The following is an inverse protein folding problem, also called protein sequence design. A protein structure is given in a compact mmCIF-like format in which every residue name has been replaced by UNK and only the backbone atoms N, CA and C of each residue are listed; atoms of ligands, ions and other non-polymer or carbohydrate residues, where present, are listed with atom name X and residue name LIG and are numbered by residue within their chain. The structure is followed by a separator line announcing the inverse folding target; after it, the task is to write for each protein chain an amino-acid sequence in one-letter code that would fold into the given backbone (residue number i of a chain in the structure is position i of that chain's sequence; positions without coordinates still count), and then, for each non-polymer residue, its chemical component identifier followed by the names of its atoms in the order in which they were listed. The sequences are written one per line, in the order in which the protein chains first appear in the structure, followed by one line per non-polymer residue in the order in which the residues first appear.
data_IF_386549155827
#
_entry.id   IF_386549155827
#
_cell.length_a   1.000
_cell.length_b   1.000
_cell.length_c   1.000
_cell.angle_alpha   90.00
_cell.angle_beta   90.00
_cell.angle_gamma   90.00
#
_symmetry.space_group_name_H-M   'P 1'
#
loop_
_entity.id
_entity.type
_entity.pdbx_description
1 polymer ?
#
# COMPACT_ATOMS: atom_id res chain seq x y z
N UNK A 1 -3.56 32.53 -5.28
CA UNK A 1 -2.70 32.39 -3.99
C UNK A 1 -1.62 33.03 -4.28
N UNK A 2 -1.04 33.24 -5.77
CA UNK A 2 0.19 34.33 -5.89
C UNK A 2 -0.01 35.90 -5.55
N UNK A 3 -1.09 36.46 -5.66
CA UNK A 3 -1.66 37.63 -4.86
C UNK A 3 -1.38 37.74 -3.64
N UNK A 4 -1.50 36.81 -2.97
CA UNK A 4 -1.79 36.65 -1.69
C UNK A 4 -0.66 36.10 -0.85
N UNK A 5 0.85 36.35 -1.56
CA UNK A 5 1.84 35.86 -1.33
C UNK A 5 2.49 34.67 -0.82
N UNK A 6 1.59 33.29 -1.12
CA UNK A 6 1.77 32.08 -1.25
C UNK A 6 2.96 31.50 -2.25
N UNK A 7 3.90 32.11 -2.86
CA UNK A 7 5.22 32.20 -4.40
C UNK A 7 6.30 30.94 -3.95
N UNK A 8 6.10 30.46 -2.19
CA UNK A 8 7.43 30.02 -1.72
C UNK A 8 7.42 27.99 -2.53
N UNK A 9 8.52 27.56 -2.49
CA UNK A 9 8.01 26.27 -2.66
C UNK A 9 7.76 25.73 -1.59
N UNK A 10 7.10 24.83 -1.63
CA UNK A 10 6.34 23.45 -0.24
C UNK A 10 7.49 22.72 -0.28
N UNK A 11 7.87 22.56 1.16
CA UNK A 11 8.72 21.54 1.64
C UNK A 11 8.00 20.28 0.95
N UNK A 12 9.27 18.99 0.40
CA UNK A 12 9.24 18.39 -0.24
C UNK A 12 8.25 17.26 0.18
N UNK A 13 8.29 17.17 1.30
CA UNK A 13 7.14 16.20 1.74
C UNK A 13 5.62 16.75 2.16
N UNK A 14 5.47 17.60 1.55
CA UNK A 14 4.73 18.46 1.16
C UNK A 14 3.91 19.41 2.56
N UNK A 15 2.65 20.19 2.15
CA UNK A 15 2.49 21.36 3.67
C UNK A 15 2.00 20.72 4.66
N UNK A 16 2.80 21.48 5.62
CA UNK A 16 2.63 20.61 7.62
C UNK A 16 1.47 20.93 7.74
N UNK A 17 0.19 22.21 6.99
CA UNK A 17 -0.92 21.92 7.69
C UNK A 17 -1.27 20.55 6.99
N UNK A 18 -1.73 20.17 5.53
CA UNK A 18 -1.99 19.04 5.19
C UNK A 18 -2.00 17.93 5.40
N UNK A 19 -0.32 17.62 5.94
CA UNK A 19 0.18 16.58 6.84
C UNK A 19 -0.44 16.08 8.50
N UNK A 20 -0.63 17.44 8.96
CA UNK A 20 -1.33 17.19 10.17
C UNK A 20 -2.52 16.65 9.75
N UNK A 21 -3.57 17.30 8.72
CA UNK A 21 -4.79 16.84 8.52
C UNK A 21 -4.51 15.63 8.24
N UNK A 22 -4.07 14.87 7.47
CA UNK A 22 -3.90 13.41 7.29
C UNK A 22 -3.91 12.58 8.62
N UNK A 23 -2.95 12.73 9.32
CA UNK A 23 -2.98 12.33 10.28
C UNK A 23 -3.86 12.52 11.14
N UNK A 24 -5.14 14.00 11.73
CA UNK A 24 -6.02 13.48 12.37
C UNK A 24 -6.80 13.12 11.14
N UNK A 25 -6.57 12.71 10.40
CA UNK A 25 -7.99 11.55 9.29
C UNK A 25 -7.62 10.63 10.13
N UNK A 26 -6.45 9.85 10.00
CA UNK A 26 -6.08 8.43 10.14
C UNK A 26 -6.24 8.36 11.43
N UNK A 27 -5.98 9.14 13.04
CA UNK A 27 -6.73 8.89 13.87
C UNK A 27 -8.06 8.66 13.87
N UNK A 28 -8.41 9.60 13.53
CA UNK A 28 -10.08 9.56 13.37
C UNK A 28 -11.04 8.26 13.08
N UNK A 29 -10.17 7.32 11.75
CA UNK A 29 -11.12 6.72 10.66
C UNK A 29 -10.24 5.25 11.43
N UNK A 30 -9.25 5.12 11.99
CA UNK A 30 -8.77 4.37 11.88
C UNK A 30 -8.10 3.90 13.85
N UNK A 31 -8.19 5.06 14.50
CA UNK A 31 -7.63 4.90 15.37
C UNK A 31 -6.23 5.02 16.16
N UNK A 32 -5.41 5.07 14.67
CA UNK A 32 -3.76 5.14 14.84
C UNK A 32 -3.49 6.75 14.98
N UNK A 33 -2.34 6.80 15.82
CA UNK A 33 -1.56 8.05 15.82
C UNK A 33 -0.35 7.73 14.92
N UNK A 34 -0.17 8.75 13.77
CA UNK A 34 0.71 8.74 13.20
C UNK A 34 1.65 10.30 13.21
N UNK A 35 2.81 10.43 13.43
CA UNK A 35 3.62 11.31 13.20
C UNK A 35 3.55 12.55 11.54
N UNK A 36 3.03 13.95 11.56
CA UNK A 36 2.43 14.06 10.55
C UNK A 36 4.09 14.58 9.96
N UNK A 37 5.45 15.16 10.37
CA UNK A 37 6.70 15.01 10.05
C UNK A 37 7.45 14.25 9.99
N UNK A 38 7.27 13.21 10.11
CA UNK A 38 8.19 11.96 10.28
C UNK A 38 7.54 10.78 9.58
N UNK A 39 6.52 10.55 9.02
CA UNK A 39 5.02 9.50 8.76
C UNK A 39 4.26 9.78 7.42
N UNK A 40 4.40 11.21 7.29
CA UNK A 40 3.12 11.91 6.19
C UNK A 40 4.10 12.25 5.17
N UNK A 41 4.24 11.63 3.67
CA UNK A 41 4.99 12.44 2.83
C UNK A 41 3.42 12.67 1.72
N UNK A 42 3.40 13.80 1.22
CA UNK A 42 2.36 14.27 -0.10
C UNK A 42 2.73 14.35 -0.83
N UNK A 43 2.36 13.26 -1.76
CA UNK A 43 2.84 12.82 -3.89
C UNK A 43 1.78 13.61 -4.76
N UNK A 44 1.41 14.11 -5.46
CA UNK A 44 0.96 14.35 -7.00
C UNK A 44 0.26 12.81 -7.27
N UNK A 45 -0.40 12.36 -6.52
CA UNK A 45 -1.34 10.96 -6.13
C UNK A 45 -0.87 9.48 -6.19
N UNK A 46 -1.30 8.37 -5.46
CA UNK A 46 -0.90 7.60 -5.52
C UNK A 46 -0.20 6.63 -6.16
N UNK A 47 -0.12 6.97 -7.50
CA UNK A 47 1.35 6.07 -8.79
C UNK A 47 2.17 7.36 -8.35
N UNK A 48 2.65 8.26 -8.07
CA UNK A 48 3.73 8.63 -7.30
C UNK A 48 4.35 7.97 -6.18
N UNK A 49 3.58 8.09 -5.21
CA UNK A 49 3.91 7.53 -4.07
C UNK A 49 4.45 6.04 -3.82
N UNK A 50 3.70 5.25 -4.30
CA UNK A 50 3.84 4.20 -4.87
C UNK A 50 5.38 3.69 -5.66
N UNK A 51 5.77 4.49 -6.76
CA UNK A 51 6.64 4.48 -7.47
C UNK A 51 7.89 4.48 -6.28
N UNK A 52 7.96 5.90 -5.61
CA UNK A 52 9.02 6.36 -4.68
C UNK A 52 9.23 5.54 -3.81
N UNK A 53 8.06 4.44 -2.97
CA UNK A 53 8.36 3.33 -2.61
C UNK A 53 8.97 2.81 -2.96
N UNK A 54 8.77 1.87 -4.15
CA UNK A 54 8.94 0.82 -5.04
C UNK A 54 10.51 1.29 -5.28
N UNK A 55 10.71 2.84 -5.28
CA UNK A 55 12.42 3.03 -5.71
C UNK A 55 13.19 3.13 -4.63
N UNK A 56 12.69 3.22 -3.28
CA UNK A 56 13.43 3.65 -2.12
C UNK A 56 13.85 2.36 -1.58
N UNK A 57 13.61 1.61 -1.68
CA UNK A 57 13.46 -0.13 -0.97
C UNK A 57 13.85 -1.34 -2.35
N UNK A 58 13.38 -1.30 -3.53
CA UNK A 58 13.81 -2.83 -4.19
C UNK A 58 14.97 -2.46 -4.76
N UNK A 59 16.01 -3.62 -5.34
CA UNK A 59 17.56 -3.37 -5.62
C UNK A 59 17.46 -4.61 -7.16
N UNK A 60 18.02 -4.33 -7.06
CA UNK A 60 18.49 -5.32 -8.45
C UNK A 60 18.54 -6.83 -7.88
N UNK A 61 17.29 -7.74 -8.58
CA UNK A 61 17.12 -9.16 -8.05
C UNK A 61 16.64 -9.49 -6.89
N UNK A 62 15.93 -8.42 -6.36
CA UNK A 62 14.95 -8.56 -5.56
C UNK A 62 13.30 -8.69 -6.14
N UNK A 63 12.55 -9.57 -5.32
CA UNK A 63 11.06 -9.89 -5.89
C UNK A 63 9.98 -8.99 -5.06
N UNK A 64 9.31 -8.33 -5.87
CA UNK A 64 7.74 -8.08 -5.69
C UNK A 64 6.73 -8.91 -5.80
N UNK A 65 5.90 -9.46 -4.76
CA UNK A 65 5.13 -9.92 -4.78
C UNK A 65 4.18 -9.11 -4.98
N UNK A 66 2.91 -9.43 -6.57
CA UNK A 66 1.54 -8.48 -6.85
C UNK A 66 0.51 -9.53 -7.26
N UNK A 67 -0.44 -9.05 -6.83
CA UNK A 67 -1.67 -9.71 -7.22
C UNK A 67 -2.55 -9.51 -8.26
N UNK A 68 -2.87 -10.31 -8.84
CA UNK A 68 -3.50 -10.05 -10.28
C UNK A 68 -4.84 -10.72 -10.21
N UNK A 69 -5.86 -10.02 -11.22
CA UNK A 69 -5.29 -8.59 -11.86
C UNK A 69 -4.91 -7.52 -10.92
N UNK A 70 -4.01 -6.94 -10.98
CA UNK A 70 -3.69 -5.59 -10.30
C UNK A 70 -3.32 -4.44 -11.24
N UNK A 71 -3.35 -3.18 -10.34
CA UNK A 71 -3.16 -2.03 -11.04
C UNK A 71 -1.48 -1.84 -11.90
N UNK A 72 -1.25 -1.28 -13.36
CA UNK A 72 -0.41 -1.74 -14.01
C UNK A 72 1.15 -0.61 -14.09
N UNK A 73 0.63 -0.13 -12.12
CA UNK A 73 1.74 0.71 -12.27
C UNK A 73 2.64 0.06 -11.50
N UNK A 74 2.44 -0.87 -10.83
CA UNK A 74 3.08 -1.90 -9.56
C UNK A 74 4.33 -2.69 -10.42
N UNK A 75 3.80 -3.29 -11.61
CA UNK A 75 5.04 -4.10 -12.47
C UNK A 75 6.14 -3.30 -13.16
N UNK A 76 5.87 -1.97 -13.75
CA UNK A 76 6.99 -1.26 -14.40
C UNK A 76 7.47 -0.28 -13.17
N UNK A 77 7.07 0.17 -11.77
CA UNK A 77 8.13 0.48 -11.03
C UNK A 77 9.20 -0.78 -10.44
N UNK A 78 8.85 -1.20 -10.00
CA UNK A 78 9.22 -2.79 -10.12
C UNK A 78 10.78 -2.99 -10.62
N UNK A 79 10.35 -2.87 -12.00
CA UNK A 79 11.17 -3.45 -13.37
C UNK A 79 12.64 -2.17 -13.21
N UNK A 80 12.11 -1.14 -13.27
CA UNK A 80 12.66 -0.27 -13.33
C UNK A 80 13.69 0.05 -12.23
N UNK A 81 13.48 -0.48 -10.71
CA UNK A 81 14.49 -0.90 -9.67
C UNK A 81 15.19 -1.63 -9.65
N UNK A 82 15.46 -2.66 -10.73
CA UNK A 82 15.78 -3.61 -11.04
C UNK A 82 15.38 -5.04 -10.47
N UNK A 83 14.02 -4.65 -10.18
CA UNK A 83 13.74 -5.82 -9.36
C UNK A 83 12.26 -7.05 -10.68
N UNK A 84 12.06 -7.88 -10.00
CA UNK A 84 11.10 -8.73 -10.69
C UNK A 84 10.08 -8.93 -10.05
N UNK A 85 8.60 -8.82 -10.74
CA UNK A 85 7.57 -9.18 -10.43
C UNK A 85 7.02 -10.69 -9.93
N UNK A 86 6.27 -10.62 -9.13
CA UNK A 86 6.08 -12.41 -8.89
C UNK A 86 4.85 -12.17 -9.26
N UNK A 87 4.00 -12.50 -9.76
CA UNK A 87 2.49 -12.50 -9.72
C UNK A 87 1.61 -13.51 -9.18
N UNK A 88 0.44 -13.62 -8.02
CA UNK A 88 0.13 -14.36 -7.53
C UNK A 88 -1.78 -14.26 -7.99
N UNK A 89 -2.56 -15.10 -8.55
CA UNK A 89 -3.68 -15.20 -8.93
C UNK A 89 -4.40 -14.88 -7.91
N UNK A 90 -5.41 -14.30 -7.84
CA UNK A 90 -6.76 -13.67 -6.81
C UNK A 90 -7.51 -15.04 -7.36
N UNK A 91 -8.51 -15.12 -6.25
CA UNK A 91 -9.26 -16.36 -6.19
C UNK A 91 -10.34 -15.82 -7.50
N UNK A 92 -10.79 -16.33 -8.60
CA UNK A 92 -12.13 -16.22 -9.67
C UNK A 92 -12.49 -15.56 -9.16
N UNK A 93 -13.48 -16.26 -8.23
CA UNK A 93 -15.00 -16.06 -7.86
C UNK A 93 -15.26 -15.30 -7.01
N UNK A 94 -14.15 -14.76 -6.01
CA UNK A 94 -14.83 -13.67 -5.21
C UNK A 94 -12.80 -12.49 -5.20
N UNK A 95 -12.01 -13.23 -6.02
CA UNK A 95 -10.95 -11.92 -5.74
C UNK A 95 -10.44 -11.97 -3.94
N UNK A 96 -10.24 -13.14 -3.56
CA UNK A 96 -9.60 -13.38 -2.30
C UNK A 96 -8.26 -13.68 -2.98
N UNK A 97 -7.42 -13.49 -1.50
CA UNK A 97 -6.17 -14.07 -1.50
C UNK A 97 -6.12 -15.46 -1.08
N UNK A 98 -5.23 -16.39 -2.34
CA UNK A 98 -5.59 -18.08 -2.16
C UNK A 98 -3.70 -17.40 -1.56
N UNK A 99 -3.94 -18.18 0.01
CA UNK A 99 -2.68 -18.21 1.32
C UNK A 99 -1.56 -19.19 0.52
N UNK A 100 -2.17 -20.00 -0.10
CA UNK A 100 -1.27 -21.46 -0.37
C UNK A 100 -0.04 -21.23 -1.42
N UNK A 101 -1.14 -20.71 -2.26
CA UNK A 101 -0.56 -19.60 -3.62
C UNK A 101 0.75 -18.97 -3.31
N UNK A 102 0.09 -17.85 -2.11
CA UNK A 102 1.39 -16.46 -1.72
C UNK A 102 2.14 -17.33 -1.19
N UNK A 103 1.92 -18.54 -0.12
CA UNK A 103 3.18 -18.78 0.68
C UNK A 103 4.21 -19.24 -0.39
N UNK A 104 3.29 -20.39 -1.32
CA UNK A 104 4.45 -21.14 -2.48
C UNK A 104 5.44 -19.72 -3.45
N UNK A 105 4.60 -18.62 -3.67
CA UNK A 105 5.56 -17.86 -3.99
C UNK A 105 6.51 -16.80 -3.49
N UNK A 106 6.38 -16.96 -2.32
CA UNK A 106 7.74 -16.46 -1.54
C UNK A 106 8.59 -17.19 -1.31
N UNK A 107 9.76 -16.17 -1.66
CA UNK A 107 11.75 -16.61 -1.44
C UNK A 107 12.42 -15.59 -1.12
N UNK A 108 13.51 -16.42 -0.95
CA UNK A 108 14.37 -15.68 0.21
C UNK A 108 14.56 -14.50 -1.02
N UNK A 109 14.26 -13.86 -1.99
CA UNK A 109 14.15 -12.57 -2.42
C UNK A 109 13.35 -11.62 -2.19
N UNK A 110 12.17 -12.39 -2.00
CA UNK A 110 10.71 -11.58 -1.87
C UNK A 110 10.77 -10.58 -0.51
N UNK A 111 11.24 -9.34 -1.21
CA UNK A 111 11.28 -8.07 -0.79
C UNK A 111 10.44 -7.11 -0.16
N UNK A 112 9.32 -7.42 -1.20
CA UNK A 112 7.89 -6.28 -1.08
C UNK A 112 7.06 -7.15 -1.10
N UNK A 113 5.72 -7.21 -0.86
CA UNK A 113 4.31 -7.21 -1.33
C UNK A 113 3.55 -6.11 -1.33
N UNK A 114 2.52 -6.11 -1.98
CA UNK A 114 2.18 -5.53 -3.04
C UNK A 114 0.18 -5.27 -2.71
N UNK A 115 -0.48 -5.09 -1.71
CA UNK A 115 -1.86 -5.46 -1.80
C UNK A 115 -2.66 -3.81 -2.29
N UNK A 116 -3.73 -4.21 -2.29
CA UNK A 116 -5.05 -3.11 -2.90
C UNK A 116 -6.41 -3.19 -2.54
N UNK A 117 -6.82 -2.14 -1.79
CA UNK A 117 -8.03 -2.89 -1.05
C UNK A 117 -8.87 -1.45 -0.44
N UNK A 118 -10.05 -1.12 -1.13
CA UNK A 118 -10.78 -1.65 -1.99
C UNK A 118 -10.16 -2.14 -3.71
N UNK A 119 -9.84 -3.54 -3.84
CA UNK A 119 -9.47 -3.78 -4.89
C UNK A 119 -9.76 -3.32 -6.20
N UNK A 120 -8.58 -2.88 -7.13
CA UNK A 120 -8.82 -2.36 -8.23
C UNK A 120 -8.69 -3.64 -9.50
N UNK A 121 -9.06 -4.12 -10.49
CA UNK A 121 -10.76 -3.50 -10.71
C UNK A 121 -11.73 -4.32 -10.13
N UNK A 122 -12.04 -5.29 -8.94
CA UNK A 122 -12.69 -5.97 -8.60
C UNK A 122 -13.47 -5.06 -8.23
N UNK A 123 -13.31 -4.54 -6.83
CA UNK A 123 -13.69 -3.72 -5.74
C UNK A 123 -13.64 -4.64 -4.86
N UNK A 124 -12.90 -6.29 -4.42
CA UNK A 124 -13.23 -6.81 -3.35
C UNK A 124 -12.75 -6.01 -2.62
N UNK A 125 -13.01 -6.03 -0.82
CA UNK A 125 -12.53 -5.88 -0.19
C UNK A 125 -11.42 -7.48 0.77
N UNK A 126 -9.96 -6.67 1.05
CA UNK A 126 -9.28 -7.54 2.37
C UNK A 126 -10.03 -7.66 3.63
N UNK A 127 -10.62 -8.84 4.23
CA UNK A 127 -10.78 -8.79 5.40
C UNK A 127 -9.62 -8.81 6.50
N UNK A 128 -10.26 -8.85 7.30
CA UNK A 128 -9.30 -8.93 8.85
C UNK A 128 -8.79 -10.53 9.08
N UNK A 129 -9.36 -11.26 8.94
CA UNK A 129 -9.06 -12.09 8.86
C UNK A 129 -8.25 -12.97 7.77
N UNK A 130 -8.08 -12.48 6.23
CA UNK A 130 -6.55 -12.31 5.73
C UNK A 130 -5.64 -11.31 6.06
N UNK A 131 -6.22 -10.24 6.60
CA UNK A 131 -4.60 -9.65 7.43
C UNK A 131 -3.89 -10.30 8.10
N UNK A 132 -4.76 -11.00 9.25
CA UNK A 132 -3.73 -12.09 10.08
C UNK A 132 -3.44 -12.56 9.28
N UNK A 133 -3.90 -13.56 8.38
CA UNK A 133 -3.03 -14.69 7.95
C UNK A 133 -1.60 -13.82 7.23
N UNK A 134 -1.98 -12.76 6.27
CA UNK A 134 -1.02 -12.44 5.69
C UNK A 134 0.10 -12.01 6.97
N UNK A 135 -0.31 -11.15 7.68
CA UNK A 135 0.76 -11.14 9.21
C UNK A 135 1.64 -12.59 10.03
N UNK A 136 0.78 -13.52 9.79
CA UNK A 136 1.43 -14.44 10.53
C UNK A 136 2.18 -15.06 9.07
N UNK A 137 2.26 -15.06 7.71
CA UNK A 137 3.15 -15.55 6.63
C UNK A 137 4.09 -14.98 6.82
N UNK A 138 4.32 -13.97 7.11
CA UNK A 138 5.21 -12.69 6.75
C UNK A 138 6.17 -11.98 8.28
N UNK A 139 5.44 -12.23 9.39
CA UNK A 139 6.32 -11.82 10.74
C UNK A 139 7.66 -12.22 10.65
N UNK A 140 8.34 -13.32 10.28
CA UNK A 140 9.64 -13.02 10.78
C UNK A 140 10.64 -13.47 9.63
N UNK A 141 10.05 -12.49 8.51
CA UNK A 141 10.52 -12.17 7.04
C UNK A 141 10.63 -10.67 6.98
N UNK A 142 12.33 -10.52 6.38
CA UNK A 142 12.28 -9.09 6.25
C UNK A 142 11.87 -8.36 4.56
N UNK A 143 10.26 -8.37 4.68
CA UNK A 143 9.46 -7.98 3.46
C UNK A 143 8.83 -6.50 4.17
N UNK A 144 8.85 -5.46 3.14
CA UNK A 144 8.10 -4.94 3.57
C UNK A 144 6.53 -4.62 2.55
N UNK A 145 5.25 -4.18 3.41
CA UNK A 145 4.23 -4.30 2.50
C UNK A 145 3.33 -3.17 2.11
N UNK A 146 3.14 -2.99 0.83
CA UNK A 146 2.65 -1.44 0.51
C UNK A 146 1.13 -2.01 0.74
N UNK A 147 0.10 -1.10 1.14
CA UNK A 147 -1.26 -1.03 1.41
C UNK A 147 -1.60 0.04 0.27
N UNK A 148 -2.08 0.31 -1.03
CA UNK A 148 -2.93 0.51 -1.49
C UNK A 148 -4.12 0.96 -1.21
N UNK A 149 -4.43 1.62 -0.45
CA UNK A 149 -5.84 1.60 0.03
C UNK A 149 -6.70 3.23 -0.79
N UNK A 150 -6.24 3.99 -1.86
CA UNK A 150 -6.83 4.41 -2.69
C UNK A 150 -8.58 4.84 -2.49
N UNK A 151 -9.19 3.93 -2.86
CA UNK A 151 -9.85 3.57 -2.59
C UNK A 151 -10.80 3.53 -0.78
N UNK A 152 -10.38 3.56 -0.16
CA UNK A 152 -10.77 2.90 0.73
C UNK A 152 -12.23 3.90 1.60
N UNK A 153 -12.87 5.05 0.79
CA UNK A 153 -14.04 5.28 1.10
C UNK A 153 -15.00 4.94 0.09
N UNK A 154 -14.69 4.08 -0.88
CA UNK A 154 -15.46 3.32 -2.35
C UNK A 154 -16.06 2.23 -1.83
N UNK A 155 -16.78 2.18 -0.48
CA UNK A 155 -16.86 0.83 0.34
C UNK A 155 -18.64 0.58 0.26
N UNK A 156 -19.10 -0.51 0.00
CA UNK A 156 -20.66 -0.06 -0.10
C UNK A 156 -21.85 -1.40 1.11
N UNK A 157 -22.78 -1.35 1.03
CA UNK A 157 -23.52 -2.40 1.36
C UNK A 157 -23.47 -2.80 3.53
N UNK A 158 -22.88 -1.05 3.58
CA UNK A 158 -22.35 -0.84 5.40
C UNK A 158 -21.39 -2.40 6.26
N UNK A 159 -20.30 -2.57 4.86
CA UNK A 159 -19.50 -3.40 4.93
C UNK A 159 -18.24 -2.29 4.90
N UNK A 160 -17.55 -2.47 6.76
CA UNK A 160 -16.21 -1.24 6.95
C UNK A 160 -14.91 -1.83 6.27
N UNK A 161 -14.33 -0.70 5.65
CA UNK A 161 -13.29 -0.87 4.98
C UNK A 161 -12.01 -1.34 6.41
N UNK A 162 -11.44 -2.01 6.15
CA UNK A 162 -10.47 -2.51 6.88
C UNK A 162 -8.70 -2.17 6.55
N UNK A 163 -7.93 -0.73 7.38
CA UNK A 163 -7.04 -0.43 7.06
C UNK A 163 -5.77 -0.88 7.49
N UNK A 164 -4.48 -1.51 6.99
CA UNK A 164 -3.76 -2.25 7.67
C UNK A 164 -2.83 -1.38 8.62
N UNK A 165 -3.37 0.26 8.28
CA UNK A 165 -2.99 0.70 9.09
C UNK A 165 -3.32 0.45 10.98
N UNK A 166 -4.34 0.22 10.92
CA UNK A 166 -5.13 -0.61 12.53
C UNK A 166 -4.90 -1.77 12.38
N UNK A 167 -3.74 -2.82 12.02
CA UNK A 167 -3.02 -4.15 12.22
C UNK A 167 -2.04 -3.82 13.23
N UNK A 168 -2.01 -4.63 14.31
CA UNK A 168 -1.02 -4.14 15.49
C UNK A 168 0.25 -5.00 14.79
N UNK A 169 0.45 -6.16 13.72
CA UNK A 169 1.80 -7.27 13.31
C UNK A 169 1.92 -6.59 11.67
N UNK A 170 1.19 -5.74 11.27
CA UNK A 170 1.74 -5.14 9.93
C UNK A 170 1.88 -3.74 10.11
#
# INVERSE_FOLDING_TARGET
HIASGHNQYSPMTGLPALRQQIAAKIARSYGVTVDADHEVTVTPGATQAIFCAIQAVIHSGDEVIVFDPCYDSYAPATELAGGRCVHVQLNPDDFSIDFDQLAAALSPRTKMIVINTPHNPSGALISRDELDQLAALIRDRDIYLISDEVYEHLVFDGVPHVSVLAHEEL
#
